data_IF_670324752832
#
_entry.id   IF_670324752832
#
_cell.length_a   1.000
_cell.length_b   1.000
_cell.length_c   1.000
_cell.angle_alpha   90.00
_cell.angle_beta   90.00
_cell.angle_gamma   90.00
#
_symmetry.space_group_name_H-M   'P 1'
#
loop_
_entity.id
_entity.type
_entity.pdbx_description
1 polymer ?
#
# COMPACT_ATOMS: atom_id res chain seq x y z
N UNK A 1 24.27 -19.21 -3.73
CA UNK A 1 23.30 -18.97 -3.08
C UNK A 1 23.47 -17.37 -2.92
N UNK A 2 24.03 -16.54 -2.56
CA UNK A 2 24.03 -15.40 -3.35
C UNK A 2 23.64 -14.46 -4.50
N UNK A 3 24.20 -15.21 -5.34
CA UNK A 3 23.75 -14.85 -6.88
C UNK A 3 22.31 -15.22 -7.48
N UNK A 4 22.15 -16.33 -6.36
CA UNK A 4 20.68 -16.84 -7.04
C UNK A 4 19.38 -15.91 -6.17
N UNK A 5 19.98 -15.82 -5.12
CA UNK A 5 18.82 -14.27 -4.22
C UNK A 5 18.83 -13.21 -5.05
N UNK A 6 19.81 -12.59 -5.35
CA UNK A 6 20.10 -11.27 -5.63
C UNK A 6 18.80 -11.65 -7.38
N UNK A 7 19.58 -12.82 -8.10
CA UNK A 7 18.02 -12.39 -9.48
C UNK A 7 17.28 -12.50 -9.04
N UNK A 8 16.59 -13.80 -8.48
CA UNK A 8 14.95 -13.78 -7.88
C UNK A 8 14.48 -12.72 -7.21
N UNK A 9 15.40 -11.87 -6.52
CA UNK A 9 14.92 -10.50 -5.63
C UNK A 9 14.85 -9.56 -6.73
N UNK A 10 15.46 -9.59 -7.25
CA UNK A 10 15.87 -8.31 -8.44
C UNK A 10 14.44 -8.78 -9.09
N UNK A 11 14.16 -9.89 -9.65
CA UNK A 11 12.80 -9.97 -10.88
C UNK A 11 11.61 -9.89 -9.87
N UNK A 12 11.60 -9.56 -8.31
CA UNK A 12 10.47 -9.81 -7.74
C UNK A 12 10.09 -8.74 -7.16
N UNK A 13 11.54 -7.23 -7.30
CA UNK A 13 11.23 -6.00 -6.48
C UNK A 13 11.02 -5.29 -7.91
N UNK A 14 11.40 -5.74 -8.86
CA UNK A 14 10.75 -4.96 -10.12
C UNK A 14 9.67 -5.43 -10.19
N UNK A 15 8.84 -6.06 -10.54
CA UNK A 15 7.61 -6.49 -10.65
C UNK A 15 6.73 -6.05 -9.69
N UNK A 16 7.15 -5.81 -8.08
CA UNK A 16 6.33 -5.12 -6.94
C UNK A 16 6.33 -3.62 -7.44
N UNK A 17 7.26 -3.18 -7.56
CA UNK A 17 7.44 -1.73 -8.07
C UNK A 17 6.16 -1.34 -9.01
N UNK A 18 6.62 -1.98 -10.18
CA UNK A 18 5.49 -1.71 -10.94
C UNK A 18 4.16 -1.66 -10.74
N UNK A 19 3.66 -2.95 -10.17
CA UNK A 19 2.38 -2.96 -9.76
C UNK A 19 2.04 -2.60 -8.34
N UNK A 20 2.55 -1.97 -7.67
CA UNK A 20 2.56 -1.05 -6.53
C UNK A 20 2.32 0.35 -7.06
N UNK A 21 2.69 1.02 -8.10
CA UNK A 21 3.06 2.00 -8.78
C UNK A 21 1.59 2.26 -9.52
N UNK A 22 1.12 0.92 -10.34
CA UNK A 22 -0.13 1.10 -10.64
C UNK A 22 -1.07 1.32 -9.96
N UNK A 23 -1.27 0.66 -9.03
CA UNK A 23 -2.43 0.08 -7.98
C UNK A 23 -2.47 1.14 -7.57
N UNK A 24 -1.59 1.99 -7.05
CA UNK A 24 -1.59 3.26 -6.17
C UNK A 24 -2.03 4.12 -6.76
N UNK A 25 -1.72 4.63 -8.12
CA UNK A 25 -1.95 5.75 -9.10
C UNK A 25 -3.32 4.86 -9.63
N UNK A 26 -4.01 4.01 -9.69
CA UNK A 26 -5.11 3.89 -10.12
C UNK A 26 -6.13 4.28 -8.82
N UNK A 27 -5.70 3.52 -7.97
CA UNK A 27 -6.86 4.34 -6.09
C UNK A 27 -6.78 5.54 -6.24
N UNK A 28 -6.36 6.47 -6.29
CA UNK A 28 -5.79 7.64 -6.63
C UNK A 28 -6.53 8.09 -7.44
N UNK A 29 -6.34 7.49 -8.79
CA UNK A 29 -7.65 8.72 -9.61
C UNK A 29 -8.59 8.41 -9.67
N UNK A 30 -9.24 6.69 -9.16
CA UNK A 30 -10.82 6.80 -9.00
C UNK A 30 -10.83 7.39 -7.96
N UNK A 31 -10.14 7.86 -6.81
CA UNK A 31 -10.77 8.33 -5.50
C UNK A 31 -11.13 10.02 -6.02
N UNK A 32 -10.12 10.62 -6.82
CA UNK A 32 -10.26 11.80 -7.19
C UNK A 32 -11.63 11.72 -8.13
N UNK A 33 -11.61 11.08 -8.87
CA UNK A 33 -13.10 11.57 -9.85
C UNK A 33 -14.13 10.98 -9.34
N UNK A 34 -14.50 10.17 -7.84
CA UNK A 34 -15.32 10.24 -7.51
C UNK A 34 -15.83 11.70 -6.64
N UNK A 35 -15.08 12.19 -5.77
CA UNK A 35 -14.31 13.34 -5.17
C UNK A 35 -14.76 14.37 -5.74
N UNK A 36 -14.34 14.39 -7.24
CA UNK A 36 -13.93 15.74 -7.97
C UNK A 36 -14.59 16.87 -7.32
N UNK A 37 -16.33 16.97 -7.36
CA UNK A 37 -17.43 17.95 -6.93
C UNK A 37 -16.94 18.71 -5.30
N UNK A 38 -15.75 17.86 -4.45
CA UNK A 38 -15.50 17.98 -3.28
C UNK A 38 -14.23 18.14 -3.05
N UNK A 39 -13.36 18.61 -4.11
CA UNK A 39 -12.39 19.13 -3.66
C UNK A 39 -12.32 20.54 -3.30
N UNK A 40 -10.65 20.64 -2.31
CA UNK A 40 -11.16 22.06 -1.81
C UNK A 40 -10.84 23.41 -2.51
N UNK A 41 -11.06 24.17 -3.09
CA UNK A 41 -10.51 25.39 -4.11
C UNK A 41 -9.20 25.44 -4.30
N UNK A 42 -8.78 25.68 -2.82
CA UNK A 42 -7.15 26.07 -2.20
C UNK A 42 -6.38 25.02 -3.15
N UNK A 43 -5.32 24.91 -4.81
CA UNK A 43 -4.46 23.88 -4.49
C UNK A 43 -3.47 23.81 -3.85
N UNK A 44 -3.31 24.14 -2.85
CA UNK A 44 -2.61 23.72 -1.52
C UNK A 44 -2.77 22.67 -0.75
N UNK A 45 -4.55 23.01 -0.55
CA UNK A 45 -4.70 21.89 0.16
C UNK A 45 -5.75 20.72 -0.75
N UNK A 46 -5.81 21.06 -1.82
CA UNK A 46 -5.43 19.78 -3.20
C UNK A 46 -4.54 18.99 -2.90
N UNK A 47 -3.28 19.33 -3.34
CA UNK A 47 -2.17 18.60 -3.53
C UNK A 47 -1.46 18.29 -1.80
N UNK A 48 -2.64 18.59 -0.81
CA UNK A 48 -1.78 17.88 0.54
C UNK A 48 -3.02 16.68 0.72
N UNK A 49 -4.36 16.82 0.24
CA UNK A 49 -5.42 15.83 -0.06
C UNK A 49 -4.74 14.74 -0.80
N UNK A 50 -4.08 14.61 -1.87
CA UNK A 50 -3.88 13.77 -2.91
C UNK A 50 -2.52 13.27 -2.16
N UNK A 51 -1.58 13.74 -0.73
CA UNK A 51 -0.68 12.74 -0.81
C UNK A 51 -1.39 11.76 0.41
N UNK A 52 -2.31 12.57 1.11
CA UNK A 52 -2.92 11.82 2.48
C UNK A 52 -3.65 10.67 1.88
N UNK A 53 -4.40 10.85 0.96
CA UNK A 53 -4.76 9.84 0.13
C UNK A 53 -4.03 9.15 -0.36
N UNK A 54 -2.77 8.98 -0.85
CA UNK A 54 -2.48 8.45 -1.21
C UNK A 54 -1.57 7.36 -0.31
N UNK A 55 -1.16 7.92 0.86
CA UNK A 55 -1.04 7.16 2.32
C UNK A 55 -2.36 6.09 2.77
N UNK A 56 -2.93 6.56 2.90
CA UNK A 56 -3.87 5.82 2.71
C UNK A 56 -4.49 4.55 1.95
N UNK A 57 -4.31 4.54 0.67
CA UNK A 57 -4.46 4.05 -0.27
C UNK A 57 -2.94 2.65 -0.32
N UNK A 58 -2.18 2.60 0.30
CA UNK A 58 -1.17 1.78 0.69
C UNK A 58 -1.52 0.99 1.92
N UNK A 59 -2.28 1.18 2.38
CA UNK A 59 -2.62 0.11 3.50
C UNK A 59 -3.93 -0.80 2.54
N UNK A 60 -4.21 -0.57 1.30
CA UNK A 60 -5.11 -1.16 0.69
C UNK A 60 -4.31 -2.23 -0.37
N UNK A 61 -3.71 -1.32 -1.15
CA UNK A 61 -2.89 -1.88 -1.85
C UNK A 61 -1.70 -2.60 -2.33
N UNK A 62 -0.97 -2.10 -0.90
CA UNK A 62 -0.13 -3.32 -0.33
C UNK A 62 0.07 -4.68 -0.03
N UNK A 63 -0.69 -4.99 0.46
CA UNK A 63 -1.15 -7.03 0.50
C UNK A 63 -1.25 -7.29 -0.89
N UNK A 64 -2.15 -6.75 -1.92
CA UNK A 64 -2.64 -6.90 -3.37
C UNK A 64 -1.47 -7.17 -4.13
N UNK A 65 -0.87 -6.04 -4.22
CA UNK A 65 1.11 -5.99 -4.60
C UNK A 65 1.57 -7.04 -4.62
N UNK A 66 2.11 -7.26 -2.85
CA UNK A 66 2.66 -8.33 -2.64
C UNK A 66 2.27 -9.48 -3.21
N UNK A 67 1.39 -10.20 -3.39
CA UNK A 67 1.02 -11.28 -3.66
C UNK A 67 0.60 -11.11 -5.57
N UNK A 68 0.54 -9.90 -6.04
CA UNK A 68 0.51 -9.98 -7.49
C UNK A 68 1.85 -10.25 -7.69
N UNK A 69 2.81 -9.99 -7.16
CA UNK A 69 4.21 -9.31 -7.68
C UNK A 69 4.76 -11.11 -7.83
N UNK A 70 4.44 -11.20 -6.46
CA UNK A 70 4.69 -12.98 -6.08
C UNK A 70 4.28 -13.98 -7.61
N UNK A 71 3.10 -13.93 -8.04
CA UNK A 71 2.34 -14.86 -8.72
C UNK A 71 2.89 -14.57 -10.34
N UNK A 72 3.35 -12.71 -10.77
CA UNK A 72 3.88 -12.34 -11.93
C UNK A 72 5.60 -12.88 -12.15
N UNK A 73 6.45 -12.52 -10.89
CA UNK A 73 7.79 -13.35 -10.95
C UNK A 73 7.82 -14.98 -11.36
N UNK A 74 7.02 -15.44 -10.77
CA UNK A 74 6.90 -17.05 -11.30
C UNK A 74 6.42 -17.88 -12.45
N UNK A 75 5.62 -16.67 -13.15
CA UNK A 75 4.96 -16.32 -14.44
C UNK A 75 5.72 -15.85 -15.12
N UNK A 76 6.50 -15.02 -15.15
CA UNK A 76 8.12 -14.33 -16.02
C UNK A 76 8.89 -15.50 -15.87
N UNK A 77 9.49 -16.32 -14.43
CA UNK A 77 10.55 -16.98 -14.60
C UNK A 77 10.09 -18.61 -15.26
N UNK A 78 8.67 -18.96 -15.41
CA UNK A 78 8.88 -20.17 -16.34
C UNK A 78 8.43 -19.76 -17.89
N UNK A 79 7.80 -18.71 -18.01
CA UNK A 79 7.97 -17.78 -19.54
C UNK A 79 9.17 -18.35 -19.98
N UNK A 80 10.22 -17.72 -19.31
CA UNK A 80 11.85 -17.78 -19.45
C UNK A 80 12.67 -19.00 -19.93
N UNK A 81 12.11 -20.22 -19.13
CA UNK A 81 12.78 -21.68 -18.90
C UNK A 81 13.85 -21.38 -18.12
N UNK A 82 13.97 -20.28 -17.27
CA UNK A 82 14.98 -19.77 -15.71
C UNK A 82 14.33 -20.58 -14.94
N UNK A 83 12.95 -21.24 -14.48
CA UNK A 83 12.72 -21.73 -13.32
C UNK A 83 13.61 -23.49 -13.68
N UNK A 84 13.42 -23.75 -14.73
CA UNK A 84 13.69 -25.29 -15.26
C UNK A 84 15.49 -25.41 -14.87
N UNK A 85 16.17 -23.82 -15.53
CA UNK A 85 17.43 -24.00 -15.07
C UNK A 85 17.88 -23.85 -13.82
N UNK A 86 17.40 -23.23 -12.43
CA UNK A 86 17.77 -23.16 -11.60
C UNK A 86 17.14 -24.86 -11.10
N UNK A 87 16.05 -25.21 -11.42
CA UNK A 87 16.22 -26.70 -10.64
C UNK A 87 17.30 -27.54 -11.37
N UNK A 88 17.85 -27.22 -12.81
CA UNK A 88 18.52 -28.04 -13.29
C UNK A 88 20.16 -28.15 -12.08
N UNK A 89 20.58 -26.70 -12.20
CA UNK A 89 21.54 -26.17 -11.01
C UNK A 89 21.54 -26.61 -9.77
N UNK A 90 20.55 -27.86 -9.38
CA UNK A 90 20.22 -27.85 -7.75
C UNK A 90 19.74 -27.46 -6.81
N UNK A 91 18.97 -26.17 -7.29
CA UNK A 91 18.14 -25.41 -6.59
C UNK A 91 16.83 -25.91 -6.10
N UNK A 92 16.54 -25.91 -5.20
CA UNK A 92 15.20 -26.16 -3.94
C UNK A 92 14.22 -25.74 -4.64
N UNK A 93 12.81 -26.31 -4.91
CA UNK A 93 11.39 -25.86 -5.23
C UNK A 93 11.32 -24.68 -3.59
N UNK A 94 11.52 -24.66 -2.78
CA UNK A 94 11.60 -23.99 -1.98
C UNK A 94 12.34 -22.16 -1.46
N UNK A 95 13.63 -22.52 -1.97
CA UNK A 95 14.10 -21.22 -2.25
C UNK A 95 13.91 -20.61 -3.23
N UNK A 96 13.34 -21.50 -3.98
CA UNK A 96 12.57 -19.84 -5.05
C UNK A 96 11.55 -19.34 -4.56
N UNK A 97 10.90 -19.86 -3.85
CA UNK A 97 9.63 -19.13 -2.91
C UNK A 97 10.06 -18.36 -1.91
N UNK A 98 11.07 -19.06 -1.03
CA UNK A 98 11.53 -18.38 0.10
C UNK A 98 12.11 -16.51 0.02
N UNK A 99 12.63 -16.46 -1.05
CA UNK A 99 13.54 -15.01 -1.34
C UNK A 99 12.25 -14.01 -1.85
N UNK A 100 11.36 -13.91 -2.35
CA UNK A 100 10.24 -13.47 -2.38
C UNK A 100 9.64 -12.87 -1.53
N UNK A 101 9.31 -14.28 -0.37
CA UNK A 101 9.14 -13.98 1.17
C UNK A 101 9.70 -13.22 1.86
N UNK A 102 10.48 -13.30 1.97
CA UNK A 102 11.62 -12.53 2.99
C UNK A 102 11.37 -11.20 2.39
N UNK A 103 11.37 -10.96 0.94
CA UNK A 103 10.75 -9.22 0.79
C UNK A 103 9.87 -8.99 1.40
N UNK A 104 8.41 -10.11 1.06
CA UNK A 104 7.13 -9.65 1.49
C UNK A 104 7.14 -9.23 3.09
N UNK A 105 7.79 -10.03 3.48
CA UNK A 105 7.92 -10.24 5.31
C UNK A 105 8.50 -8.84 5.51
N UNK A 106 9.35 -8.33 4.89
CA UNK A 106 9.92 -7.12 4.88
C UNK A 106 8.89 -6.01 5.19
N UNK A 107 8.41 -5.47 4.05
CA UNK A 107 7.72 -4.87 3.80
C UNK A 107 6.44 -4.87 4.34
N UNK A 108 5.98 -5.98 4.88
CA UNK A 108 5.18 -5.94 6.23
C UNK A 108 5.44 -5.68 7.15
N UNK A 109 6.69 -5.63 7.61
CA UNK A 109 7.22 -4.91 9.10
C UNK A 109 7.04 -3.41 8.74
N UNK A 110 7.87 -2.99 7.46
CA UNK A 110 8.19 -1.54 7.08
C UNK A 110 6.50 -1.33 7.31
N UNK A 111 5.52 -1.79 6.66
CA UNK A 111 3.85 -1.00 7.17
C UNK A 111 3.66 -1.06 8.39
N UNK A 112 4.00 -2.11 9.18
CA UNK A 112 3.59 -2.06 10.74
C UNK A 112 4.10 -0.97 11.53
N UNK A 113 5.81 -0.74 11.23
CA UNK A 113 6.65 0.22 11.39
C UNK A 113 5.91 1.72 11.31
N UNK A 114 5.38 1.67 9.86
CA UNK A 114 4.88 2.77 9.23
C UNK A 114 3.62 3.35 10.54
N UNK A 115 2.92 2.24 10.87
CA UNK A 115 1.51 2.61 11.40
C UNK A 115 1.35 2.70 12.83
N UNK A 116 3.02 2.72 13.42
CA UNK A 116 2.92 3.83 14.95
C UNK A 116 3.16 5.47 14.51
N UNK A 117 3.71 5.53 13.45
CA UNK A 117 3.40 7.16 13.38
C UNK A 117 2.25 7.78 12.73
N UNK A 118 2.33 8.89 12.63
CA UNK A 118 0.84 9.90 12.38
C UNK A 118 0.33 8.98 10.60
N UNK A 119 1.36 8.60 10.34
CA UNK A 119 0.27 7.64 8.68
C UNK A 119 -0.85 6.57 9.23
N UNK A 120 -0.84 6.31 10.15
CA UNK A 120 -2.18 5.95 10.81
C UNK A 120 -3.28 6.22 10.33
N UNK A 121 -3.16 8.10 11.19
CA UNK A 121 -4.15 8.69 10.91
C UNK A 121 -4.24 9.82 9.35
N UNK A 122 -3.56 9.21 8.23
CA UNK A 122 -3.71 9.49 6.90
C UNK A 122 -5.20 9.62 6.37
N UNK A 123 -6.34 8.54 6.68
CA UNK A 123 -7.83 8.52 6.12
C UNK A 123 -7.96 9.73 7.10
N UNK A 124 -8.10 10.00 8.39
CA UNK A 124 -8.48 10.73 9.15
C UNK A 124 -8.10 12.47 8.72
N UNK A 125 -6.62 13.16 8.35
CA UNK A 125 -6.57 13.83 7.78
C UNK A 125 -6.96 14.25 6.22
N UNK A 126 -7.67 13.02 5.52
CA UNK A 126 -8.12 13.51 4.07
C UNK A 126 -9.61 13.34 4.36
N UNK A 127 -10.24 12.94 5.00
CA UNK A 127 -11.49 13.62 5.49
C UNK A 127 -11.65 14.97 5.86
N UNK A 128 -10.72 15.35 6.80
CA UNK A 128 -11.11 16.92 7.66
C UNK A 128 -10.46 17.64 6.11
N UNK A 129 -9.76 17.63 5.31
CA UNK A 129 -9.75 18.14 4.64
C UNK A 129 -11.10 18.41 3.05
N UNK A 130 -11.62 17.28 3.40
CA UNK A 130 -12.82 17.38 2.48
C UNK A 130 -13.98 18.04 3.14
N UNK A 131 -13.83 17.22 4.54
CA UNK A 131 -15.36 18.32 5.12
C UNK A 131 -15.27 19.96 5.45
N UNK A 132 -13.73 19.98 6.48
CA UNK A 132 -13.86 21.61 6.90
C UNK A 132 -12.63 22.19 6.67
N UNK A 133 -12.29 21.50 5.22
CA UNK A 133 -10.73 22.70 5.27
C UNK A 133 -9.99 22.80 5.65
N UNK A 134 -9.93 21.75 6.74
CA UNK A 134 -8.70 22.30 7.51
C UNK A 134 -8.32 20.87 8.52
N UNK A 135 -7.19 20.95 8.64
CA UNK A 135 -6.00 19.61 9.31
C UNK A 135 -6.78 19.12 10.36
N UNK A 136 -7.30 19.88 11.26
CA UNK A 136 -7.46 19.70 13.01
C UNK A 136 -8.68 18.76 12.78
N UNK A 137 -8.38 17.89 13.78
CA UNK A 137 -9.73 17.37 14.15
C UNK A 137 -10.89 18.47 15.11
N UNK A 138 -12.22 18.80 14.23
CA UNK A 138 -12.70 19.44 14.82
C UNK A 138 -13.76 18.19 15.53
N UNK A 139 -14.09 18.37 17.07
CA UNK A 139 -14.62 17.47 18.12
C UNK A 139 -15.34 18.28 17.93
N UNK A 140 -16.35 18.52 17.03
CA UNK A 140 -17.99 19.72 17.37
C UNK A 140 -19.02 18.54 17.07
N UNK A 141 -19.76 18.64 17.87
CA UNK A 141 -21.49 17.65 18.04
C UNK A 141 -21.17 16.60 17.98
N UNK A 142 -20.65 15.69 18.80
CA UNK A 142 -20.23 14.33 19.38
C UNK A 142 -21.44 13.70 20.15
N UNK A 143 -22.67 12.93 19.77
CA UNK A 143 -23.26 12.33 20.61
C UNK A 143 -22.68 10.92 21.15
N UNK A 144 -22.26 10.73 22.44
CA UNK A 144 -21.78 9.47 23.28
C UNK A 144 -22.66 9.12 23.71
N UNK A 145 -22.70 7.41 23.85
CA UNK A 145 -23.75 6.90 24.80
C UNK A 145 -22.61 6.78 25.91
N UNK A 146 -22.77 7.18 26.83
CA UNK A 146 -21.95 6.46 27.95
C UNK A 146 -22.62 5.89 29.36
N UNK A 147 -22.64 4.50 29.68
CA UNK A 147 -23.11 4.32 30.88
C UNK A 147 -25.27 4.63 30.95
N UNK A 148 -25.66 4.06 29.22
CA UNK A 148 -27.07 4.35 28.95
C UNK A 148 -27.81 5.49 29.21
N UNK A 149 -26.74 6.94 29.29
CA UNK A 149 -27.39 8.37 28.94
C UNK A 149 -26.21 8.63 27.82
N UNK A 150 -27.15 9.97 27.06
CA UNK A 150 -26.81 10.12 25.38
C UNK A 150 -26.05 11.15 26.68
N UNK A 151 -24.88 11.60 25.90
CA UNK A 151 -24.10 12.97 26.65
C UNK A 151 -23.75 13.83 24.62
N UNK A 152 -24.17 14.83 25.15
CA UNK A 152 -23.69 15.74 23.46
C UNK A 152 -22.41 16.78 23.81
N UNK A 153 -21.50 16.63 23.35
CA UNK A 153 -20.26 17.40 23.28
C UNK A 153 -19.95 18.17 22.17
#
# INVERSE_FOLDING_TARGET
>A
MWIFFRFISGIYLKNFFIIFLSLLGFYCGIDLLLNFNDLPDAANLSLLYVIFLAFSAVTYVLPVSLIFALVLSLVSMIRANEFVSLYALGLSKNLVIIFPFLWALFFCFVYVGLNFTPFAYANDYKRNILKNGTMLKQSGEVFLKFNNEFIYI
#
